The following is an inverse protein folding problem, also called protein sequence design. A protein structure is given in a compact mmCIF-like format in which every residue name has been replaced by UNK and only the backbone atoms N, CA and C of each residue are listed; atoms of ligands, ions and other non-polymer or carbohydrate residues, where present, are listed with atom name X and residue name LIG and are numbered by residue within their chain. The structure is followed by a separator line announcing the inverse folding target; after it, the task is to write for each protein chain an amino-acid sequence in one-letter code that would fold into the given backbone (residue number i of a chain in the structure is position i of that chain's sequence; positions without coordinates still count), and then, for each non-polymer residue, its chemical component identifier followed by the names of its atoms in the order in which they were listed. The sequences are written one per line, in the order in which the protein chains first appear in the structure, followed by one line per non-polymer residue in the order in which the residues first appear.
data_IF_761263242564
#
_entry.id   IF_761263242564
#
_cell.length_a   1.000
_cell.length_b   1.000
_cell.length_c   1.000
_cell.angle_alpha   90.00
_cell.angle_beta   90.00
_cell.angle_gamma   90.00
#
_symmetry.space_group_name_H-M   'P 1'
#
loop_
_entity.id
_entity.type
_entity.pdbx_description
1 polymer ?
#
# COMPACT_ATOMS: atom_id res chain seq x y z
N UNK A 1 -17.89 11.85 -5.80
CA UNK A 1 -17.58 10.97 -4.27
C UNK A 1 -15.89 11.09 -4.90
N UNK A 2 -14.80 11.27 -4.04
CA UNK A 2 -13.15 11.42 -4.58
C UNK A 2 -13.18 9.48 -4.43
N UNK A 3 -12.89 9.04 -5.28
CA UNK A 3 -11.85 7.56 -4.66
C UNK A 3 -10.53 7.97 -4.40
N UNK A 4 -9.93 7.39 -3.78
CA UNK A 4 -8.69 7.01 -3.57
C UNK A 4 -7.93 5.27 -3.55
N UNK A 5 -7.16 5.08 -4.17
CA UNK A 5 -6.28 3.93 -3.93
C UNK A 5 -5.26 4.12 -3.73
N UNK A 6 -4.81 3.59 -2.83
CA UNK A 6 -3.28 3.01 -1.69
C UNK A 6 -3.04 1.95 -1.98
N UNK A 7 -1.77 1.67 -2.38
CA UNK A 7 -1.18 0.13 -2.42
C UNK A 7 -0.28 0.78 -1.02
N UNK A 8 0.10 -0.75 -0.39
CA UNK A 8 0.11 -1.13 0.84
C UNK A 8 1.51 -1.80 0.35
N UNK A 9 2.99 -1.83 0.67
CA UNK A 9 3.78 -2.36 0.76
C UNK A 9 4.42 -3.33 2.02
N UNK A 10 3.82 -4.06 2.39
CA UNK A 10 3.88 -4.91 3.86
C UNK A 10 4.23 -6.95 3.74
N UNK A 11 3.31 -7.48 4.86
CA UNK A 11 3.34 -8.64 4.94
C UNK A 11 2.44 -9.30 4.35
N UNK A 12 1.34 -8.53 2.93
CA UNK A 12 0.05 -8.76 2.34
C UNK A 12 -0.82 -9.80 3.47
N UNK A 13 -1.93 -9.22 3.26
CA UNK A 13 -3.15 -9.74 3.71
C UNK A 13 -4.38 -10.10 3.13
N UNK A 14 -4.76 -8.46 2.66
CA UNK A 14 -6.23 -8.47 1.51
C UNK A 14 -6.38 -7.24 1.10
N UNK A 15 -7.26 -6.83 -0.20
CA UNK A 15 -8.08 -5.76 -0.53
C UNK A 15 -8.91 -5.22 0.47
N UNK A 16 -8.94 -4.28 0.91
CA UNK A 16 -9.92 -3.33 1.70
C UNK A 16 -10.60 -2.09 1.11
N UNK A 17 -11.55 -2.11 1.05
CA UNK A 17 -12.33 -0.65 0.94
C UNK A 17 -13.38 -0.15 1.97
N UNK A 18 -13.73 0.75 2.30
CA UNK A 18 -14.43 2.36 2.99
C UNK A 18 -14.90 3.32 2.41
N UNK A 19 -15.52 4.09 3.21
CA UNK A 19 -15.75 5.54 2.78
C UNK A 19 -15.39 6.14 4.15
N UNK A 20 -14.75 7.29 3.82
CA UNK A 20 -14.08 7.52 4.99
C UNK A 20 -14.73 9.18 4.74
N UNK A 21 -14.52 10.30 6.15
CA UNK A 21 -14.58 11.80 5.93
C UNK A 21 -13.95 12.39 6.24
N UNK A 22 -13.02 13.21 5.05
CA UNK A 22 -11.57 13.97 5.26
C UNK A 22 -12.35 15.54 4.80
N UNK A 23 -11.95 16.61 5.33
CA UNK A 23 -12.37 18.12 5.40
C UNK A 23 -14.01 17.86 5.19
N UNK A 24 -14.97 17.61 5.72
CA UNK A 24 -16.14 17.46 5.50
C UNK A 24 -16.44 16.91 4.25
N UNK A 25 -15.80 15.96 3.34
CA UNK A 25 -15.86 15.38 1.99
C UNK A 25 -15.97 13.76 2.19
N UNK A 26 -16.59 12.96 1.72
CA UNK A 26 -16.53 11.98 2.07
C UNK A 26 -15.98 10.90 0.40
N UNK A 27 -14.80 10.11 1.10
CA UNK A 27 -14.01 9.96 -0.04
C UNK A 27 -14.19 8.11 0.35
N UNK A 28 -14.13 7.54 -1.11
CA UNK A 28 -13.92 6.45 -1.16
C UNK A 28 -12.19 5.90 -0.79
N UNK A 29 -12.25 4.84 -0.17
CA UNK A 29 -10.83 4.92 0.28
C UNK A 29 -10.49 3.31 -0.24
N UNK A 30 -9.52 2.59 -0.78
CA UNK A 30 -9.55 1.05 -1.42
C UNK A 30 -7.79 1.11 -0.60
N UNK A 31 -7.66 0.11 0.04
CA UNK A 31 -6.57 -0.65 0.30
C UNK A 31 -6.16 -1.62 -0.34
N UNK A 32 -5.03 -1.58 -1.27
CA UNK A 32 -4.36 -2.83 -1.95
C UNK A 32 -3.10 -3.30 -1.19
N UNK A 33 -3.18 -4.31 -0.36
CA UNK A 33 -2.21 -4.85 0.47
C UNK A 33 -1.22 -5.88 -0.64
N UNK A 34 0.46 -5.49 -0.60
CA UNK A 34 1.26 -6.48 -1.34
C UNK A 34 2.11 -6.99 -0.32
N UNK A 35 2.24 -8.67 -1.02
CA UNK A 35 3.62 -8.75 -0.26
C UNK A 35 4.91 -8.38 -0.50
N UNK A 36 5.97 -8.20 0.65
CA UNK A 36 6.79 -7.28 0.26
C UNK A 36 8.33 -8.10 0.18
N UNK A 37 7.95 -9.55 0.48
CA UNK A 37 8.71 -10.94 -0.03
C UNK A 37 9.17 -10.91 -1.68
N UNK A 38 10.48 -11.26 -2.01
CA UNK A 38 10.86 -10.59 -3.16
C UNK A 38 10.45 -11.82 -4.21
N UNK A 39 10.05 -13.02 -3.74
CA UNK A 39 9.01 -14.08 -4.43
C UNK A 39 7.83 -13.26 -4.92
N UNK A 40 7.36 -11.91 -4.46
CA UNK A 40 6.25 -11.19 -5.25
C UNK A 40 6.40 -9.99 -5.82
N UNK A 41 8.26 -10.05 -6.54
CA UNK A 41 8.25 -8.76 -6.79
C UNK A 41 7.81 -8.48 -8.57
N UNK A 42 7.56 -9.38 -9.17
CA UNK A 42 6.73 -9.91 -10.56
C UNK A 42 4.95 -9.89 -10.33
N UNK A 43 4.59 -9.77 -9.36
CA UNK A 43 3.07 -9.91 -9.04
C UNK A 43 2.92 -8.40 -8.23
N UNK A 44 3.92 -7.49 -7.82
CA UNK A 44 3.51 -6.14 -7.14
C UNK A 44 3.14 -5.41 -8.33
N UNK A 45 3.88 -5.31 -9.66
CA UNK A 45 3.32 -4.07 -10.36
C UNK A 45 1.69 -4.64 -10.79
N UNK A 46 1.71 -5.52 -10.54
CA UNK A 46 0.07 -5.54 -11.14
C UNK A 46 -1.22 -4.94 -10.43
N UNK A 47 -0.62 -4.47 -8.71
CA UNK A 47 -1.35 -3.71 -7.95
C UNK A 47 -1.53 -2.37 -8.64
N UNK A 48 -0.64 -1.71 -9.46
CA UNK A 48 0.05 -0.34 -9.30
C UNK A 48 -0.92 0.43 -10.29
N UNK A 49 -1.57 -0.15 -11.60
CA UNK A 49 -2.50 0.34 -12.20
C UNK A 49 -3.43 1.54 -11.35
N UNK A 50 -3.41 2.31 -11.48
CA UNK A 50 -4.48 3.77 -11.27
C UNK A 50 -4.61 4.25 -9.98
N UNK A 51 -3.12 3.90 -9.01
CA UNK A 51 -2.53 3.93 -7.68
C UNK A 51 -2.61 5.81 -7.42
N UNK A 52 -2.94 6.21 -6.38
CA UNK A 52 -3.15 7.11 -5.85
C UNK A 52 -1.82 7.68 -5.27
N UNK A 53 -1.78 6.77 -4.04
CA UNK A 53 -1.02 6.42 -3.27
C UNK A 53 -0.13 5.64 -2.91
N UNK A 54 0.98 5.54 -2.67
CA UNK A 54 2.30 3.88 -2.62
C UNK A 54 2.31 4.70 -0.49
N UNK A 55 1.73 3.66 0.40
CA UNK A 55 2.12 3.58 1.51
C UNK A 55 3.55 2.28 2.00
N UNK A 56 4.48 3.15 2.11
CA UNK A 56 6.10 1.90 2.04
C UNK A 56 6.10 1.59 3.62
N UNK A 57 5.95 0.45 3.93
CA UNK A 57 5.89 0.35 5.54
C UNK A 57 7.50 -0.19 5.67
N UNK A 58 7.98 0.06 7.15
CA UNK A 58 9.19 -0.37 7.69
C UNK A 58 8.71 -1.38 9.22
N UNK A 59 9.39 -2.04 9.54
CA UNK A 59 9.78 -2.46 11.40
C UNK A 59 10.68 -1.29 11.99
N UNK A 60 10.34 -1.22 13.11
CA UNK A 60 11.27 -0.16 14.15
C UNK A 60 11.98 -1.19 14.97
N UNK A 61 11.31 -2.59 14.82
CA UNK A 61 12.43 -3.61 15.57
C UNK A 61 12.85 -4.55 14.63
N UNK A 62 12.87 -4.39 13.31
CA UNK A 62 13.75 -4.91 12.26
C UNK A 62 13.78 -3.91 11.21
N UNK A 63 15.17 -3.37 11.48
CA UNK A 63 16.48 -2.69 10.42
C UNK A 63 16.44 -2.93 9.42
N UNK A 64 16.58 -4.46 9.26
CA UNK A 64 16.99 -4.31 7.68
C UNK A 64 14.85 -4.19 6.72
N UNK A 65 14.45 -4.25 7.54
CA UNK A 65 12.97 -3.20 6.63
C UNK A 65 13.09 -2.29 6.37
N UNK A 66 13.50 -1.79 7.60
CA UNK A 66 14.09 -0.19 6.95
C UNK A 66 15.06 0.06 5.55
N UNK A 67 16.32 -0.56 5.53
CA UNK A 67 17.19 0.06 4.50
C UNK A 67 17.00 -0.79 3.09
N UNK A 68 15.99 -1.83 3.11
CA UNK A 68 15.00 -2.23 2.39
C UNK A 68 14.29 -1.28 1.43
N UNK A 69 13.65 -0.03 2.33
CA UNK A 69 12.69 0.96 1.47
C UNK A 69 13.79 1.90 0.06
N UNK A 70 15.06 1.92 0.66
CA UNK A 70 16.01 2.67 -0.49
C UNK A 70 16.36 1.74 -1.58
N UNK A 71 16.14 0.76 -1.02
CA UNK A 71 16.95 -1.07 -2.78
C UNK A 71 15.77 -0.09 -3.32
N UNK A 72 16.68 -0.49 -4.76
CA UNK A 72 16.12 0.02 -6.21
C UNK A 72 15.67 -1.56 -6.94
#
# INVERSE_FOLDING_TARGET
MQHIKCVVVGDGFDNYKTTIIVNDTYVELGLWDTAGQEDYDRFRPLSYPLTDVFLVCFSLVHRPSFENVNQR
#
